data_IF_008697387471
#
_entry.id   IF_008697387471
#
_cell.length_a   1.000
_cell.length_b   1.000
_cell.length_c   1.000
_cell.angle_alpha   90.00
_cell.angle_beta   90.00
_cell.angle_gamma   90.00
#
_symmetry.space_group_name_H-M   'P 1'
#
loop_
_entity.id
_entity.type
_entity.pdbx_description
1 polymer ?
#
# COMPACT_ATOMS: atom_id res chain seq x y z
N UNK A 1 8.08 15.69 -5.69
CA UNK A 1 9.32 14.68 -6.20
C UNK A 1 9.09 14.47 -7.43
N UNK A 2 8.86 14.89 -8.76
CA UNK A 2 8.96 14.23 -9.70
C UNK A 2 10.55 14.19 -9.89
N UNK A 3 10.86 13.19 -10.80
CA UNK A 3 12.15 12.30 -10.80
C UNK A 3 13.13 13.06 -11.48
N UNK A 4 13.82 13.47 -11.15
CA UNK A 4 14.85 14.60 -12.15
C UNK A 4 15.66 13.95 -13.40
N UNK A 5 15.04 14.25 -14.33
CA UNK A 5 15.73 13.84 -15.94
C UNK A 5 17.12 14.78 -15.30
N UNK A 6 18.12 13.83 -15.83
CA UNK A 6 19.44 14.43 -15.58
C UNK A 6 19.62 14.77 -17.26
N UNK A 7 19.47 16.34 -17.38
CA UNK A 7 19.71 16.28 -18.90
C UNK A 7 21.11 16.65 -19.41
N UNK A 8 22.21 15.27 -19.17
CA UNK A 8 23.68 15.24 -19.79
C UNK A 8 23.43 14.56 -20.92
N UNK A 9 23.48 14.79 -21.92
CA UNK A 9 24.27 13.74 -23.13
C UNK A 9 23.76 15.42 -23.89
N UNK A 10 24.18 15.93 -24.64
CA UNK A 10 24.40 16.64 -25.70
C UNK A 10 25.18 15.56 -26.62
N UNK A 11 24.57 15.33 -27.83
CA UNK A 11 24.94 14.33 -28.98
C UNK A 11 24.04 14.84 -29.95
N UNK A 12 24.62 15.71 -31.07
CA UNK A 12 23.92 16.06 -32.40
C UNK A 12 22.63 14.67 -32.70
N UNK A 13 21.84 15.29 -32.98
CA UNK A 13 20.74 14.74 -34.10
C UNK A 13 19.98 15.70 -34.56
N UNK A 14 20.04 15.96 -35.85
CA UNK A 14 19.82 16.52 -37.05
C UNK A 14 17.89 16.85 -36.69
N UNK A 15 18.54 17.74 -37.69
CA UNK A 15 17.08 18.78 -38.16
C UNK A 15 16.33 17.80 -38.84
N UNK A 16 14.93 17.34 -38.61
CA UNK A 16 13.81 17.42 -39.34
C UNK A 16 12.45 17.01 -38.33
N UNK A 17 11.54 17.82 -37.89
CA UNK A 17 10.31 17.73 -37.68
C UNK A 17 9.99 19.23 -37.28
N UNK A 18 9.14 20.31 -38.14
CA UNK A 18 8.89 21.10 -37.60
C UNK A 18 7.44 20.66 -37.84
N UNK A 19 7.09 20.53 -36.09
CA UNK A 19 5.72 20.82 -36.09
C UNK A 19 5.03 21.44 -34.63
N UNK A 20 4.24 22.46 -34.43
CA UNK A 20 3.35 22.93 -33.80
C UNK A 20 4.60 23.82 -32.31
N UNK A 21 5.46 24.79 -32.57
CA UNK A 21 5.68 26.04 -31.45
C UNK A 21 5.16 26.84 -31.59
N UNK A 22 3.65 27.17 -30.64
CA UNK A 22 3.53 28.45 -30.23
C UNK A 22 4.43 28.60 -29.09
N UNK A 23 5.24 28.65 -28.92
CA UNK A 23 6.19 29.61 -28.09
C UNK A 23 6.18 31.43 -28.54
N UNK A 24 5.26 31.73 -27.56
CA UNK A 24 5.50 33.27 -27.79
C UNK A 24 6.99 33.51 -27.70
N UNK A 25 8.13 34.46 -28.46
CA UNK A 25 9.44 34.83 -27.83
C UNK A 25 9.01 35.82 -26.10
N UNK A 26 9.52 35.24 -25.24
CA UNK A 26 9.57 35.94 -24.12
C UNK A 26 11.10 35.48 -23.47
N UNK A 27 12.00 36.32 -23.26
CA UNK A 27 13.34 35.42 -23.31
C UNK A 27 13.65 35.34 -21.61
N UNK A 28 12.98 34.36 -21.11
CA UNK A 28 13.20 33.85 -19.88
C UNK A 28 12.24 32.57 -19.41
N UNK A 29 11.42 31.69 -20.01
CA UNK A 29 10.90 30.73 -18.90
C UNK A 29 10.98 30.08 -20.55
N UNK A 30 12.18 28.27 -19.74
CA UNK A 30 12.36 27.27 -20.50
C UNK A 30 10.76 26.65 -20.31
N UNK A 31 10.17 27.09 -21.50
CA UNK A 31 9.32 26.36 -22.04
C UNK A 31 9.31 24.43 -22.08
N UNK A 32 8.66 24.19 -20.94
CA UNK A 32 8.61 22.69 -20.62
C UNK A 32 7.47 21.79 -21.53
N UNK A 33 7.59 21.41 -22.64
CA UNK A 33 7.10 20.56 -23.07
C UNK A 33 6.61 19.05 -22.70
N UNK A 34 5.09 19.40 -22.55
CA UNK A 34 5.02 17.82 -21.54
C UNK A 34 5.66 16.62 -22.41
N UNK A 35 6.05 15.66 -21.78
CA UNK A 35 6.71 14.40 -22.27
C UNK A 35 6.27 13.27 -21.68
N UNK A 36 5.52 12.33 -22.40
CA UNK A 36 4.96 11.14 -21.67
C UNK A 36 6.32 9.80 -21.72
N UNK A 37 6.82 9.30 -21.04
CA UNK A 37 7.65 8.20 -20.91
C UNK A 37 6.99 6.87 -21.31
N UNK A 38 6.63 6.44 -21.96
CA UNK A 38 6.15 5.15 -22.16
C UNK A 38 6.79 3.82 -21.29
N UNK A 39 7.90 3.85 -21.06
CA UNK A 39 8.37 2.65 -20.01
C UNK A 39 8.48 3.03 -19.03
N UNK A 40 7.79 4.55 -18.24
CA UNK A 40 7.49 4.74 -16.93
C UNK A 40 6.40 5.04 -16.34
N UNK A 41 5.72 5.91 -17.30
CA UNK A 41 4.23 5.96 -17.01
C UNK A 41 3.32 4.77 -17.49
N UNK A 42 2.99 3.71 -18.50
CA UNK A 42 2.69 2.37 -18.37
C UNK A 42 2.74 1.89 -17.41
N UNK A 43 3.95 1.67 -16.52
CA UNK A 43 4.03 0.89 -15.63
C UNK A 43 3.17 1.42 -14.40
N UNK A 44 3.35 2.82 -14.57
CA UNK A 44 2.02 3.52 -13.47
C UNK A 44 0.92 3.52 -13.42
N UNK A 45 0.32 3.80 -15.18
CA UNK A 45 -0.96 3.57 -15.25
C UNK A 45 -1.33 1.63 -14.99
N UNK A 46 -0.69 0.83 -15.39
CA UNK A 46 -0.82 -0.80 -15.09
C UNK A 46 -0.85 -0.72 -13.48
N UNK A 47 -0.02 -0.52 -12.54
CA UNK A 47 -0.07 -0.58 -10.91
C UNK A 47 -1.95 0.03 -10.78
N UNK A 48 -1.79 1.25 -10.77
CA UNK A 48 -2.82 1.69 -10.60
C UNK A 48 -4.33 0.90 -10.81
N UNK A 49 -4.18 0.37 -12.02
CA UNK A 49 -5.37 -0.62 -12.49
C UNK A 49 -5.49 -2.18 -11.58
N UNK A 50 -4.10 -2.48 -11.22
CA UNK A 50 -3.99 -3.54 -10.31
C UNK A 50 -4.81 -3.28 -9.30
N UNK A 51 -4.15 -1.81 -8.49
CA UNK A 51 -4.48 -1.75 -7.35
C UNK A 51 -5.97 -1.81 -7.08
N UNK A 52 -6.70 -0.87 -8.21
CA UNK A 52 -7.81 0.07 -8.27
C UNK A 52 -8.70 -1.82 -7.72
N UNK A 53 -8.63 -2.38 -9.05
CA UNK A 53 -9.24 -4.03 -9.26
C UNK A 53 -9.36 -4.50 -8.30
N UNK A 54 -7.94 -5.24 -7.43
CA UNK A 54 -7.85 -5.94 -6.76
C UNK A 54 -8.02 -5.48 -5.39
N UNK A 55 -8.21 -4.30 -5.01
CA UNK A 55 -8.92 -3.97 -3.39
C UNK A 55 -10.68 -3.64 -3.59
N UNK A 56 -11.30 -3.13 -5.16
CA UNK A 56 -12.44 -3.19 -5.10
C UNK A 56 -13.08 -4.47 -5.30
N UNK A 57 -12.63 -5.69 -6.08
CA UNK A 57 -12.92 -6.70 -5.07
C UNK A 57 -13.00 -6.99 -3.79
N UNK A 58 -12.22 -6.71 -2.68
CA UNK A 58 -12.60 -6.55 -1.33
C UNK A 58 -13.47 -5.97 -1.07
N UNK A 59 -13.95 -5.33 -1.47
CA UNK A 59 -15.38 -4.48 -0.95
C UNK A 59 -16.45 -5.13 -1.66
N UNK A 60 -16.31 -5.74 -2.38
CA UNK A 60 -17.44 -6.56 -3.02
C UNK A 60 -17.49 -7.92 -2.60
N UNK A 61 -16.46 -8.80 -2.00
CA UNK A 61 -16.48 -9.93 -1.12
C UNK A 61 -17.38 -9.65 0.08
N UNK A 62 -16.89 -8.17 1.26
CA UNK A 62 -17.13 -8.45 1.81
C UNK A 62 -18.90 -7.64 1.74
N UNK A 63 -19.34 -7.19 1.04
CA UNK A 63 -20.85 -6.10 0.47
C UNK A 63 -21.34 -7.65 0.45
N UNK A 64 -20.85 -8.51 -0.37
CA UNK A 64 -21.52 -9.65 -0.59
C UNK A 64 -22.03 -10.62 0.42
N UNK A 65 -20.44 -10.87 1.34
CA UNK A 65 -20.71 -12.04 1.93
C UNK A 65 -20.69 -11.29 3.44
N UNK A 66 -22.53 -11.87 4.22
CA UNK A 66 -22.05 -11.24 5.91
C UNK A 66 -21.06 -11.97 6.75
N UNK A 67 -20.38 -13.09 6.55
CA UNK A 67 -19.60 -14.06 7.37
C UNK A 67 -18.12 -13.06 7.32
N UNK A 68 -18.09 -12.11 6.29
CA UNK A 68 -16.70 -11.57 6.52
C UNK A 68 -16.53 -9.89 7.27
N UNK A 69 -17.87 -9.76 7.66
CA UNK A 69 -18.08 -8.72 8.03
C UNK A 69 -17.82 -8.65 9.53
N UNK A 70 -16.69 -9.22 10.10
CA UNK A 70 -15.86 -8.77 11.14
C UNK A 70 -15.18 -7.94 12.06
N UNK A 71 -15.14 -7.63 12.97
CA UNK A 71 -14.08 -6.55 13.29
C UNK A 71 -12.69 -6.62 13.07
N UNK A 72 -12.20 -7.85 13.11
CA UNK A 72 -10.58 -7.49 12.32
C UNK A 72 -10.74 -7.43 10.82
N UNK A 73 -11.91 -7.78 9.98
CA UNK A 73 -12.41 -7.50 8.17
C UNK A 73 -12.19 -6.01 8.14
N UNK A 74 -12.81 -5.15 9.42
CA UNK A 74 -12.82 -3.78 9.19
C UNK A 74 -11.27 -3.19 8.86
N UNK A 75 -10.67 -3.65 9.70
CA UNK A 75 -9.17 -3.21 9.36
C UNK A 75 -8.53 -3.45 7.87
N UNK A 76 -8.66 -4.39 7.63
CA UNK A 76 -8.61 -4.81 6.34
C UNK A 76 -9.30 -4.01 4.99
N UNK A 77 -10.47 -3.56 5.24
CA UNK A 77 -11.13 -2.70 4.70
C UNK A 77 -10.86 -1.74 4.66
N UNK A 78 -10.47 -0.80 5.70
CA UNK A 78 -9.82 0.09 6.03
C UNK A 78 -8.13 0.02 5.58
N UNK A 79 -7.88 -0.49 5.10
CA UNK A 79 -6.44 -1.22 4.30
C UNK A 79 -6.40 -1.13 3.00
N UNK A 80 -7.94 -1.63 2.76
CA UNK A 80 -8.18 -1.71 1.17
C UNK A 80 -8.98 -0.44 0.60
N UNK A 81 -8.91 0.11 1.36
CA UNK A 81 -9.54 1.86 1.17
C UNK A 81 -8.48 2.71 0.96
N UNK A 82 -7.61 2.64 1.71
CA UNK A 82 -5.99 2.97 1.84
C UNK A 82 -5.36 3.04 0.15
N UNK A 83 -5.33 1.56 -0.07
CA UNK A 83 -4.58 1.39 -1.10
C UNK A 83 -5.34 1.66 -2.48
N UNK A 84 -6.67 1.69 -2.12
CA UNK A 84 -7.31 2.57 -3.31
C UNK A 84 -7.15 4.12 -3.30
N UNK A 85 -7.31 4.22 -2.35
CA UNK A 85 -6.96 6.04 -2.43
C UNK A 85 -5.49 6.57 -3.39
N UNK A 86 -4.63 5.65 -2.71
CA UNK A 86 -3.41 5.18 -3.47
C UNK A 86 -2.99 5.11 -5.12
N UNK A 87 -4.30 4.32 -5.57
CA UNK A 87 -4.23 3.49 -7.00
C UNK A 87 -4.81 4.44 -8.01
N UNK A 88 -6.12 5.54 -7.10
CA UNK A 88 -7.50 6.26 -7.71
C UNK A 88 -6.78 7.53 -7.39
N UNK A 89 -5.65 8.44 -7.07
CA UNK A 89 -5.44 9.68 -6.59
C UNK A 89 -4.18 9.83 -6.48
N UNK A 90 -3.21 9.02 -5.95
CA UNK A 90 -1.87 9.15 -5.77
C UNK A 90 -0.88 8.17 -6.99
N UNK A 91 -1.33 7.43 -7.34
CA UNK A 91 -0.79 7.41 -9.04
C UNK A 91 -1.06 8.41 -9.91
N UNK A 92 -1.88 8.56 -10.50
CA UNK A 92 -2.76 9.27 -10.94
C UNK A 92 -1.70 10.49 -11.06
N UNK A 93 -1.65 10.96 -9.72
CA UNK A 93 -0.70 12.58 -9.32
C UNK A 93 0.64 12.46 -9.69
N UNK A 94 0.94 10.94 -9.39
CA UNK A 94 2.40 11.06 -9.85
C UNK A 94 2.83 10.85 -11.17
N UNK A 95 1.85 10.07 -12.24
CA UNK A 95 2.00 10.46 -13.63
C UNK A 95 1.67 11.85 -14.25
N UNK A 96 0.76 12.12 -13.95
CA UNK A 96 0.76 13.90 -14.20
C UNK A 96 1.64 14.69 -13.75
N UNK A 97 2.13 14.26 -12.20
CA UNK A 97 3.49 15.48 -12.20
C UNK A 97 4.70 14.70 -13.78
N UNK A 98 4.88 13.49 -13.59
CA UNK A 98 6.09 13.32 -14.01
C UNK A 98 5.89 13.52 -15.59
N UNK A 99 4.37 14.02 -16.37
CA UNK A 99 4.38 14.46 -17.80
C UNK A 99 4.50 15.96 -17.73
N UNK A 100 3.54 16.80 -16.58
CA UNK A 100 3.42 18.11 -17.03
C UNK A 100 4.30 19.14 -15.93
N UNK A 101 5.08 18.41 -14.90
CA UNK A 101 5.97 19.15 -14.31
C UNK A 101 5.21 20.16 -13.37
N UNK A 102 3.81 20.21 -13.46
CA UNK A 102 3.63 21.19 -12.94
C UNK A 102 3.48 21.26 -11.41
N UNK A 103 3.98 22.59 -10.99
CA UNK A 103 4.28 23.08 -9.54
C UNK A 103 3.23 22.35 -8.37
N UNK A 104 1.78 22.86 -8.66
CA UNK A 104 0.92 22.32 -8.02
C UNK A 104 0.39 21.09 -8.17
N UNK A 105 1.01 20.28 -8.97
CA UNK A 105 0.06 18.72 -9.03
C UNK A 105 1.38 17.99 -8.27
N UNK A 106 2.93 18.46 -8.73
CA UNK A 106 4.31 17.99 -8.19
C UNK A 106 3.96 17.88 -6.86
N UNK A 107 3.53 19.35 -5.93
CA UNK A 107 3.77 19.47 -4.89
C UNK A 107 2.53 18.73 -3.73
N UNK A 108 1.27 18.36 -4.92
CA UNK A 108 0.13 18.04 -4.15
C UNK A 108 0.68 16.57 -3.81
N UNK A 109 1.19 16.18 -4.96
CA UNK A 109 2.14 14.73 -4.95
C UNK A 109 2.55 14.21 -4.01
N UNK A 110 3.16 14.87 -3.26
CA UNK A 110 4.09 14.86 -1.77
C UNK A 110 3.34 14.23 -0.73
N UNK A 111 2.12 15.19 -0.70
CA UNK A 111 1.73 15.13 0.37
C UNK A 111 0.23 13.94 0.51
N UNK A 112 -0.28 13.51 -0.81
CA UNK A 112 -1.12 12.36 -0.84
C UNK A 112 0.19 11.36 -0.71
N UNK A 113 1.41 11.15 -0.99
CA UNK A 113 2.01 10.14 -0.88
C UNK A 113 2.72 9.89 0.33
N UNK A 114 2.85 10.68 1.00
CA UNK A 114 2.81 10.70 2.86
C UNK A 114 1.83 9.97 3.63
N UNK A 115 0.57 10.92 3.48
CA UNK A 115 -0.42 10.55 4.11
C UNK A 115 -0.88 9.19 3.57
N UNK A 116 -0.87 8.79 2.00
CA UNK A 116 -1.21 7.33 1.92
C UNK A 116 0.17 5.94 2.55
N UNK A 117 1.16 6.26 2.86
CA UNK A 117 2.25 5.78 3.51
C UNK A 117 2.14 5.44 5.05
N UNK A 118 1.78 6.74 5.22
CA UNK A 118 1.41 6.82 6.87
C UNK A 118 0.42 5.74 7.06
N UNK A 119 -0.46 5.93 6.53
CA UNK A 119 -2.01 5.73 6.04
C UNK A 119 -2.04 3.86 6.43
N UNK A 120 -1.21 3.30 5.18
CA UNK A 120 -1.05 1.99 5.09
C UNK A 120 -0.29 1.17 6.19
N UNK A 121 1.23 2.21 6.89
CA UNK A 121 1.89 1.59 7.96
C UNK A 121 0.49 1.22 8.97
N UNK A 122 -0.05 2.29 9.66
CA UNK A 122 -1.07 2.36 10.37
C UNK A 122 -1.99 1.32 10.54
N UNK A 123 -2.50 0.82 9.03
CA UNK A 123 -3.32 -0.45 9.13
C UNK A 123 -2.61 -1.35 9.27
N UNK A 124 -1.25 -1.84 8.63
CA UNK A 124 -0.41 -2.90 9.24
C UNK A 124 -0.57 -3.39 10.54
N UNK A 125 -0.32 -1.81 11.33
CA UNK A 125 -0.06 -1.82 12.46
C UNK A 125 -1.34 -2.31 13.59
N UNK A 126 -2.19 -1.95 12.89
CA UNK A 126 -3.86 -1.87 13.53
C UNK A 126 -4.03 -3.37 13.54
N UNK A 127 -4.32 -4.17 12.43
CA UNK A 127 -4.23 -5.27 12.45
C UNK A 127 -3.39 -6.35 12.88
N UNK A 128 -2.04 -6.05 12.80
CA UNK A 128 -0.81 -7.05 13.97
C UNK A 128 -1.27 -6.78 15.37
N UNK A 129 -1.46 -5.44 15.66
CA UNK A 129 -2.58 -5.62 17.04
C UNK A 129 -3.81 -6.35 17.34
N UNK A 130 -4.39 -6.13 16.26
CA UNK A 130 -5.49 -7.42 16.65
C UNK A 130 -5.39 -8.52 16.62
N UNK A 131 -4.80 -8.49 15.49
CA UNK A 131 -3.87 -10.70 15.62
C UNK A 131 -3.10 -10.54 17.18
N UNK A 132 -2.15 -10.22 17.71
CA UNK A 132 -1.72 -10.07 18.98
C UNK A 132 -2.27 -10.47 20.04
N UNK A 133 -3.56 -9.39 20.17
CA UNK A 133 -4.66 -9.49 21.29
C UNK A 133 -5.95 -10.68 20.85
N UNK A 134 -5.94 -11.08 19.54
CA UNK A 134 -6.68 -12.61 19.96
C UNK A 134 -6.07 -13.73 19.65
N UNK A 135 -5.05 -13.59 19.73
CA UNK A 135 -4.53 -14.94 20.57
C UNK A 135 -3.24 -15.08 21.78
N UNK A 136 -3.23 -14.15 22.23
CA UNK A 136 -2.66 -13.46 23.35
C UNK A 136 -3.65 -13.67 24.69
N UNK A 137 -4.70 -12.58 24.20
CA UNK A 137 -6.18 -12.83 24.84
C UNK A 137 -7.38 -13.53 24.54
N UNK A 138 -7.27 -14.86 24.24
CA UNK A 138 -8.40 -15.26 23.44
C UNK A 138 -9.78 -14.82 23.88
N UNK A 139 -9.74 -15.22 25.53
CA UNK A 139 -10.67 -15.45 26.36
C UNK A 139 -11.45 -14.15 26.40
N UNK A 140 -10.80 -12.76 26.57
CA UNK A 140 -10.94 -11.59 26.44
C UNK A 140 -11.10 -10.51 25.13
N UNK A 141 -10.93 -11.49 24.07
CA UNK A 141 -10.60 -10.55 22.90
C UNK A 141 -12.11 -10.22 22.26
N UNK A 142 -13.28 -10.69 22.82
CA UNK A 142 -14.34 -10.03 22.66
C UNK A 142 -14.92 -8.59 23.17
N UNK A 143 -14.09 -8.42 24.63
CA UNK A 143 -14.35 -7.23 25.37
C UNK A 143 -13.73 -6.41 25.16
N UNK A 144 -12.25 -6.89 24.59
CA UNK A 144 -11.54 -5.62 24.19
C UNK A 144 -11.53 -4.88 22.91
N UNK A 145 -11.31 -6.20 22.08
CA UNK A 145 -12.08 -5.39 20.58
C UNK A 145 -13.23 -5.37 20.22
N UNK A 146 -14.28 -4.72 20.57
CA UNK A 146 -15.53 -3.90 19.86
C UNK A 146 -15.75 -3.31 18.78
N UNK A 147 -16.68 -3.33 18.33
CA UNK A 147 -17.01 -2.72 16.37
C UNK A 147 -17.04 -1.15 17.05
N UNK A 148 -17.27 -0.39 18.32
CA UNK A 148 -16.93 1.04 18.74
C UNK A 148 -15.51 1.33 18.88
N UNK A 149 -14.24 0.05 18.87
CA UNK A 149 -12.73 0.80 19.43
C UNK A 149 -12.48 0.29 18.25
N UNK A 150 -12.91 -0.56 17.22
CA UNK A 150 -12.52 -0.82 16.57
C UNK A 150 -12.50 0.73 15.53
N UNK A 151 -13.56 0.99 15.73
CA UNK A 151 -14.12 2.19 14.41
C UNK A 151 -13.27 3.64 14.90
N UNK A 152 -13.36 3.91 16.41
CA UNK A 152 -12.24 4.54 16.80
C UNK A 152 -10.80 4.69 16.43
N UNK A 153 -10.54 3.61 16.13
CA UNK A 153 -8.92 3.23 16.37
C UNK A 153 -9.13 3.57 14.57
N UNK A 154 -9.91 3.05 13.46
CA UNK A 154 -9.78 3.10 12.02
C UNK A 154 -9.87 5.28 11.86
N UNK A 155 -10.66 6.00 13.08
CA UNK A 155 -11.00 7.42 12.69
C UNK A 155 -9.80 8.01 13.33
N UNK A 156 -8.97 7.25 14.44
CA UNK A 156 -7.73 7.94 14.91
C UNK A 156 -6.21 7.43 13.66
N UNK A 157 -6.59 6.20 12.98
CA UNK A 157 -5.60 6.19 11.77
C UNK A 157 -5.37 6.84 10.77
N UNK A 158 -6.68 7.22 10.61
CA UNK A 158 -7.07 8.25 9.06
C UNK A 158 -6.90 9.81 9.60
N UNK A 159 -7.00 10.27 11.04
CA UNK A 159 -6.84 11.43 10.94
C UNK A 159 -5.32 11.83 11.40
N UNK A 160 -4.58 10.68 12.50
CA UNK A 160 -3.29 11.30 12.82
C UNK A 160 -2.14 10.76 11.28
N UNK A 161 -2.48 9.98 10.39
CA UNK A 161 -1.92 10.21 9.19
C UNK A 161 -1.98 11.06 8.30
N UNK A 162 -3.16 11.85 8.34
CA UNK A 162 -3.81 13.06 7.37
C UNK A 162 -2.86 14.38 8.12
N UNK A 163 -2.78 14.85 9.82
CA UNK A 163 -1.97 15.27 10.34
C UNK A 163 -0.52 15.60 10.17
N UNK A 164 -0.12 14.16 10.41
CA UNK A 164 1.40 14.29 9.94
C UNK A 164 1.96 13.66 8.86
N UNK A 165 0.65 14.22 7.63
CA UNK A 165 1.41 14.50 5.71
C UNK A 165 1.75 16.03 6.02
N UNK A 166 0.89 16.89 6.61
CA UNK A 166 0.70 18.15 6.64
C UNK A 166 1.78 18.49 7.60
N UNK A 167 2.74 18.05 7.95
CA UNK A 167 3.90 18.31 8.70
C UNK A 167 4.93 19.28 7.98
N UNK A 168 5.03 18.83 7.13
CA UNK A 168 6.11 19.66 6.05
C UNK A 168 5.75 20.95 5.42
N UNK A 169 4.29 21.25 5.07
CA UNK A 169 3.86 22.56 5.14
C UNK A 169 4.21 23.86 6.23
N UNK A 170 5.12 22.82 6.88
CA UNK A 170 5.67 24.16 7.87
C UNK A 170 7.43 24.87 7.81
N UNK A 171 7.54 24.49 6.32
CA UNK A 171 9.05 24.97 5.87
C UNK A 171 8.88 24.61 4.43
N UNK A 172 8.13 23.73 3.64
CA UNK A 172 7.73 24.21 2.43
C UNK A 172 6.59 24.25 1.81
N UNK A 173 6.38 25.50 1.05
CA UNK A 173 5.28 26.48 0.07
C UNK A 173 5.14 25.86 -0.34
N UNK A 174 3.58 26.03 -1.01
CA UNK A 174 3.61 25.91 -2.81
C UNK A 174 4.04 26.79 -3.22
N UNK A 175 3.89 27.65 -2.87
CA UNK A 175 4.94 29.06 -3.72
C UNK A 175 6.28 28.96 -3.80
N UNK A 176 7.11 28.21 -3.01
CA UNK A 176 8.62 27.75 -2.86
C UNK A 176 8.84 26.26 -3.42
N UNK A 177 8.28 25.86 -4.23
CA UNK A 177 8.61 24.61 -4.78
C UNK A 177 8.48 24.29 -6.30
N UNK A 178 9.92 24.48 -6.62
CA UNK A 178 10.39 24.24 -7.79
C UNK A 178 10.46 22.41 -8.38
N UNK A 179 9.98 21.84 -8.99
CA UNK A 179 9.99 20.34 -8.92
C UNK A 179 11.66 20.15 -9.50
N UNK A 180 12.12 21.09 -10.50
CA UNK A 180 13.41 21.00 -10.96
C UNK A 180 14.68 21.47 -10.13
N UNK A 181 14.77 22.58 -8.92
CA UNK A 181 15.37 22.82 -7.97
C UNK A 181 15.39 22.27 -6.81
N UNK A 182 16.91 22.34 -6.51
CA UNK A 182 17.25 21.99 -5.11
C UNK A 182 16.48 22.49 -4.01
N UNK A 183 16.39 21.93 -3.02
CA UNK A 183 15.95 21.97 -1.74
C UNK A 183 16.74 23.48 -1.01
N UNK A 184 16.13 24.75 -0.73
CA UNK A 184 17.01 25.72 -0.37
C UNK A 184 17.83 25.68 0.97
N UNK A 185 19.01 25.61 0.95
CA UNK A 185 19.89 25.15 2.48
C UNK A 185 19.29 25.93 3.66
N UNK A 186 18.50 26.62 3.93
CA UNK A 186 17.79 26.86 5.14
C UNK A 186 16.56 26.21 5.62
N UNK A 187 16.48 25.40 4.66
CA UNK A 187 15.33 24.06 4.91
C UNK A 187 15.86 22.86 4.68
N UNK A 188 17.31 22.43 4.24
CA UNK A 188 17.82 21.36 4.12
C UNK A 188 17.99 20.78 5.48
N UNK A 189 18.32 21.06 6.69
CA UNK A 189 18.36 20.53 7.83
C UNK A 189 16.77 20.46 8.13
N UNK A 190 16.05 21.08 7.93
CA UNK A 190 14.62 20.40 8.45
C UNK A 190 13.96 19.09 7.40
N UNK A 191 14.48 19.36 5.76
CA UNK A 191 14.04 18.15 5.60
C UNK A 191 14.95 17.03 5.75
N UNK A 192 15.90 17.09 6.07
CA UNK A 192 16.47 15.74 6.35
C UNK A 192 16.08 15.11 7.78
N UNK A 193 16.15 16.38 9.19
CA UNK A 193 15.36 15.92 10.05
C UNK A 193 13.99 15.21 9.94
N UNK A 194 13.11 15.97 8.98
CA UNK A 194 12.26 14.75 8.48
C UNK A 194 12.23 13.41 7.92
N UNK A 195 13.00 13.38 7.02
CA UNK A 195 13.48 12.11 6.36
C UNK A 195 13.40 11.08 7.52
N UNK A 196 14.71 11.23 8.19
CA UNK A 196 15.23 10.57 9.39
C UNK A 196 13.79 10.38 10.08
N UNK A 197 13.01 11.36 10.68
CA UNK A 197 12.24 11.03 11.68
C UNK A 197 11.00 10.28 11.14
N UNK A 198 10.63 10.55 10.08
CA UNK A 198 10.02 9.59 8.97
C UNK A 198 10.69 8.32 9.23
N UNK A 199 11.76 8.03 8.65
CA UNK A 199 12.03 6.73 8.87
C UNK A 199 11.93 5.76 10.20
N UNK A 200 12.32 6.88 11.07
CA UNK A 200 12.78 6.06 12.32
C UNK A 200 10.61 6.00 13.15
N UNK A 201 9.94 6.47 13.16
CA UNK A 201 8.87 6.90 13.62
C UNK A 201 7.96 5.90 12.53
N UNK A 202 7.93 6.31 11.26
CA UNK A 202 6.93 5.42 10.21
C UNK A 202 7.70 3.91 9.98
N UNK A 203 8.58 3.50 9.65
CA UNK A 203 9.37 2.33 9.36
C UNK A 203 9.87 1.66 10.27
N UNK A 204 10.94 2.16 11.44
CA UNK A 204 12.13 1.45 12.16
C UNK A 204 11.17 1.10 13.39
N UNK A 205 10.70 2.22 13.91
CA UNK A 205 9.87 1.89 15.61
C UNK A 205 8.20 0.55 15.26
N UNK A 206 7.54 1.16 13.91
CA UNK A 206 6.35 0.18 13.38
C UNK A 206 6.83 -1.12 13.69
N UNK A 207 8.21 -1.53 13.22
CA UNK A 207 8.66 -2.25 12.31
C UNK A 207 9.28 -3.28 13.35
N UNK A 208 9.90 -2.68 14.36
CA UNK A 208 10.11 -3.00 16.08
C UNK A 208 8.82 -3.79 16.90
N UNK A 209 8.36 -2.86 16.79
CA UNK A 209 6.76 -3.20 17.48
C UNK A 209 5.99 -4.51 16.61
N UNK A 210 5.84 -4.39 15.21
CA UNK A 210 5.25 -5.92 15.13
C UNK A 210 6.54 -7.00 15.12
N UNK A 211 7.95 -6.49 15.01
CA UNK A 211 8.71 -7.87 14.95
C UNK A 211 8.71 -8.56 16.35
N UNK A 212 8.43 -7.96 17.61
CA UNK A 212 8.48 -8.07 18.91
C UNK A 212 6.79 -8.86 18.92
N UNK A 213 5.79 -8.27 18.75
CA UNK A 213 4.33 -8.79 18.30
C UNK A 213 4.29 -10.22 17.88
N UNK A 214 4.88 -10.12 17.03
CA UNK A 214 5.06 -11.64 15.79
C UNK A 214 5.52 -12.47 16.47
N UNK A 215 6.79 -12.40 17.51
CA UNK A 215 7.79 -13.08 18.44
C UNK A 215 7.25 -13.66 19.27
N UNK A 216 6.13 -13.23 20.06
CA UNK A 216 5.52 -13.22 21.06
C UNK A 216 4.16 -14.13 20.81
N UNK A 217 3.71 -13.98 19.42
CA UNK A 217 2.86 -14.70 19.30
C UNK A 217 3.32 -15.69 18.51
N UNK A 218 4.33 -16.34 18.10
CA UNK A 218 4.84 -17.15 17.09
C UNK A 218 5.18 -18.37 18.61
N UNK A 219 5.74 -17.49 19.93
CA UNK A 219 6.25 -18.30 20.89
C UNK A 219 4.27 -19.03 21.82
N UNK A 220 3.52 -18.34 21.63
CA UNK A 220 2.60 -18.71 22.12
C UNK A 220 1.87 -19.39 21.69
N UNK A 221 1.79 -19.47 19.82
CA UNK A 221 1.12 -20.53 19.07
C UNK A 221 2.06 -21.63 19.31
N UNK A 222 3.29 -21.48 19.47
CA UNK A 222 4.27 -22.99 19.65
C UNK A 222 3.63 -23.79 21.21
N UNK A 223 3.66 -22.83 22.31
CA UNK A 223 3.51 -23.38 23.31
C UNK A 223 2.27 -24.01 23.21
N UNK A 224 0.97 -23.67 22.73
CA UNK A 224 -0.61 -24.09 22.83
C UNK A 224 -0.49 -25.28 21.69
N UNK A 225 0.34 -25.07 20.88
CA UNK A 225 0.52 -26.21 19.88
C UNK A 225 1.32 -27.90 20.71
N UNK A 226 1.90 -27.12 21.61
CA UNK A 226 2.65 -28.17 22.35
C UNK A 226 1.89 -28.64 23.46
N UNK A 227 1.07 -27.96 23.88
CA UNK A 227 0.20 -28.52 25.19
C UNK A 227 -0.80 -29.34 24.63
N UNK A 228 -1.23 -29.17 23.46
CA UNK A 228 -2.44 -29.68 22.83
C UNK A 228 -1.90 -31.30 22.54
N UNK A 229 -0.36 -31.61 21.85
CA UNK A 229 0.29 -32.98 21.65
C UNK A 229 0.36 -34.01 22.90
N UNK A 230 0.47 -33.08 24.27
CA UNK A 230 0.61 -33.59 25.32
C UNK A 230 -0.65 -33.87 25.92
N UNK A 231 -1.55 -33.39 25.99
CA UNK A 231 -2.84 -33.58 27.14
C UNK A 231 -4.69 -33.78 26.22
N UNK A 232 -4.26 -34.40 24.91
CA UNK A 232 -5.81 -34.57 24.13
C UNK A 232 -6.52 -35.56 24.04
N UNK A 233 -8.00 -35.56 24.49
CA UNK A 233 -8.96 -36.42 24.70
C UNK A 233 -9.69 -36.15 22.97
N UNK A 234 -10.22 -36.93 22.06
CA UNK A 234 -10.71 -36.33 20.92
C UNK A 234 -11.78 -35.24 20.27
N UNK A 235 -12.09 -34.85 21.61
CA UNK A 235 -13.35 -33.90 21.49
C UNK A 235 -12.86 -32.19 21.42
N UNK A 236 -11.68 -32.15 21.13
CA UNK A 236 -10.55 -31.03 21.07
C UNK A 236 -10.13 -31.01 19.60
N UNK A 237 -10.89 -31.52 18.52
CA UNK A 237 -10.12 -31.45 16.87
C UNK A 237 -11.00 -29.95 16.61
N UNK A 238 -11.89 -29.26 16.96
CA UNK A 238 -12.44 -28.53 16.63
C UNK A 238 -11.42 -26.80 17.50
N UNK A 239 -10.97 -26.96 18.45
CA UNK A 239 -9.88 -26.24 18.73
C UNK A 239 -8.64 -26.12 18.01
N UNK A 240 -8.26 -27.25 17.60
CA UNK A 240 -7.34 -27.82 16.73
C UNK A 240 -7.47 -26.87 15.57
N UNK A 241 -8.28 -27.17 14.57
CA UNK A 241 -8.58 -26.75 13.65
C UNK A 241 -8.63 -24.69 13.89
N UNK A 242 -9.00 -24.18 14.77
CA UNK A 242 -9.14 -22.83 14.86
C UNK A 242 -7.60 -22.30 15.11
N UNK A 243 -6.95 -23.11 15.38
CA UNK A 243 -5.38 -22.93 16.24
C UNK A 243 -4.88 -22.93 15.17
N UNK A 244 -4.71 -23.74 13.93
CA UNK A 244 -4.25 -23.96 12.44
C UNK A 244 -4.86 -23.00 11.70
N UNK A 245 -5.73 -22.15 11.70
CA UNK A 245 -6.47 -20.90 10.98
C UNK A 245 -5.82 -19.85 11.84
N UNK A 246 -5.83 -19.46 12.92
CA UNK A 246 -5.27 -18.30 13.51
C UNK A 246 -3.83 -18.51 12.84
N UNK A 247 -2.97 -19.41 13.20
CA UNK A 247 -1.69 -19.50 12.99
C UNK A 247 -1.31 -18.99 11.09
N UNK A 248 -2.41 -19.39 10.34
CA UNK A 248 -1.81 -19.24 8.88
C UNK A 248 -2.65 -17.64 8.94
N UNK A 249 -3.35 -17.27 9.01
CA UNK A 249 -3.48 -15.56 9.50
C UNK A 249 -2.49 -14.85 10.04
N UNK A 250 -2.05 -15.26 10.79
CA UNK A 250 -0.59 -14.31 11.61
C UNK A 250 0.31 -14.39 10.70
N UNK A 251 0.56 -15.91 9.78
CA UNK A 251 1.45 -15.90 8.82
C UNK A 251 1.58 -15.16 7.66
N UNK A 252 -0.07 -14.88 7.29
CA UNK A 252 -0.49 -13.62 5.95
C UNK A 252 0.13 -12.30 6.40
N UNK A 253 -0.19 -12.21 8.03
CA UNK A 253 -0.01 -10.78 7.97
C UNK A 253 1.81 -10.39 8.41
N UNK A 254 2.26 -11.34 8.84
CA UNK A 254 3.88 -11.35 9.03
C UNK A 254 3.90 -11.22 7.16
N UNK A 255 3.72 -12.34 6.00
CA UNK A 255 4.06 -12.13 5.00
C UNK A 255 3.66 -10.11 4.16
N UNK A 256 3.19 -10.05 4.40
CA UNK A 256 2.21 -8.45 4.31
C UNK A 256 3.26 -7.51 4.76
N UNK A 257 3.38 -7.52 6.30
CA UNK A 257 4.58 -6.86 7.01
C UNK A 257 5.85 -6.74 6.35
N UNK A 258 6.33 -8.21 6.20
CA UNK A 258 7.75 -7.98 5.46
C UNK A 258 8.02 -7.24 3.91
N UNK A 259 6.83 -7.39 3.05
CA UNK A 259 6.43 -7.24 1.97
C UNK A 259 6.10 -5.32 1.86
N UNK A 260 6.00 -5.24 3.01
CA UNK A 260 5.50 -3.38 3.29
C UNK A 260 7.26 -2.99 3.56
N UNK A 261 7.65 -3.53 4.48
CA UNK A 261 9.11 -3.40 5.17
C UNK A 261 9.86 -3.19 3.60
N UNK A 262 9.93 -4.43 2.91
CA UNK A 262 10.51 -4.31 1.83
C UNK A 262 10.54 -3.34 0.30
N UNK A 263 9.20 -3.23 0.39
CA UNK A 263 8.72 -1.98 -0.73
C UNK A 263 9.04 -0.83 -0.67
N UNK A 264 9.18 -0.28 1.40
CA UNK A 264 9.06 1.10 1.31
C UNK A 264 10.25 1.54 1.90
N UNK A 265 11.28 0.24 2.60
CA UNK A 265 12.36 1.15 2.77
C UNK A 265 13.54 1.77 1.82
N UNK A 266 13.45 0.53 0.63
CA UNK A 266 14.38 1.16 -0.71
C UNK A 266 14.17 3.03 -0.84
N UNK A 267 12.63 3.15 -0.57
CA UNK A 267 11.85 4.30 -0.66
C UNK A 267 12.03 5.46 0.17
N UNK A 268 12.31 5.37 1.90
CA UNK A 268 12.76 5.87 2.73
C UNK A 268 14.13 6.77 2.50
N UNK A 269 14.96 5.31 1.84
CA UNK A 269 16.70 5.52 1.39
C UNK A 269 16.40 6.47 0.83
N UNK A 270 15.82 6.37 -0.60
CA UNK A 270 16.37 7.02 -1.58
C UNK A 270 15.71 9.01 -1.77
N UNK A 271 14.64 8.78 -0.55
CA UNK A 271 14.38 9.76 -0.28
C UNK A 271 15.44 10.97 0.74
N UNK A 272 16.29 9.71 1.85
CA UNK A 272 17.01 10.81 2.58
C UNK A 272 18.44 11.22 1.75
N UNK A 273 18.84 9.79 0.86
CA UNK A 273 19.53 10.16 -0.39
C UNK A 273 19.56 11.86 -1.25
N UNK A 274 18.02 11.82 -1.96
CA UNK A 274 17.94 13.01 -2.42
C UNK A 274 17.95 14.24 -1.89
N UNK A 275 17.40 14.14 -0.18
CA UNK A 275 18.01 15.18 0.53
C UNK A 275 19.18 15.87 0.68
N UNK A 276 20.33 14.82 0.86
CA UNK A 276 22.01 14.93 1.35
C UNK A 276 22.89 14.86 0.12
N UNK A 277 22.03 14.86 -1.37
CA UNK A 277 22.65 14.07 -2.46
C UNK A 277 24.04 13.30 -2.72
N UNK A 278 23.85 12.40 -1.35
CA UNK A 278 25.16 11.78 -0.89
C UNK A 278 26.16 10.81 -1.93
N UNK A 279 25.04 10.34 -2.61
CA UNK A 279 25.77 9.70 -3.95
C UNK A 279 24.41 10.08 -5.58
N UNK A 280 25.64 9.53 -6.64
CA UNK A 280 25.11 9.37 -7.87
C UNK A 280 23.52 8.08 -7.65
N UNK A 281 22.70 8.08 -8.38
CA UNK A 281 21.79 6.91 -8.70
C UNK A 281 21.68 7.25 -10.18
N UNK A 282 21.71 5.81 -11.06
CA UNK A 282 21.43 6.19 -12.04
C UNK A 282 19.52 6.25 -12.45
N UNK A 283 18.87 6.62 -13.32
CA UNK A 283 17.48 7.32 -13.76
C UNK A 283 16.68 5.78 -13.07
N UNK A 284 16.82 5.00 -13.96
CA UNK A 284 16.27 3.84 -13.93
C UNK A 284 15.95 3.24 -12.22
N UNK A 285 17.49 3.02 -11.48
CA UNK A 285 17.02 2.66 -10.59
C UNK A 285 16.36 4.00 -9.56
N UNK A 286 16.13 5.31 -9.90
CA UNK A 286 15.71 5.72 -9.05
C UNK A 286 13.73 5.63 -9.00
N UNK A 287 13.88 5.06 -10.66
CA UNK A 287 12.26 4.47 -10.95
C UNK A 287 12.14 3.36 -10.33
N UNK A 288 12.64 2.63 -10.32
CA UNK A 288 12.50 1.11 -10.14
C UNK A 288 12.08 1.02 -8.12
N UNK A 289 12.68 2.15 -7.65
CA UNK A 289 12.94 2.12 -5.88
C UNK A 289 11.46 3.17 -5.69
N UNK A 290 11.43 4.05 -6.84
CA UNK A 290 9.94 4.82 -6.44
C UNK A 290 9.02 3.99 -6.52
N UNK A 291 8.68 3.12 -7.61
CA UNK A 291 7.46 2.41 -8.51
C UNK A 291 7.57 0.84 -7.14
N UNK A 292 8.27 0.62 -6.73
CA UNK A 292 8.84 -0.78 -5.82
C UNK A 292 7.76 -0.47 -4.52
N UNK A 293 6.91 0.99 -3.79
CA UNK A 293 6.31 1.14 -3.19
C UNK A 293 5.06 0.35 -3.40
N UNK A 294 4.47 0.93 -4.49
CA UNK A 294 2.87 0.68 -4.97
C UNK A 294 2.72 -1.01 -5.88
N UNK A 295 3.87 -1.49 -5.75
CA UNK A 295 3.63 -3.62 -5.25
C UNK A 295 2.88 -3.43 -3.69
N UNK A 296 3.15 -3.34 -2.81
CA UNK A 296 2.69 -3.63 -1.56
C UNK A 296 1.13 -3.34 -1.37
N UNK A 297 0.41 -2.16 -2.67
CA UNK A 297 -1.16 -2.27 -2.28
C UNK A 297 -1.69 -3.14 -3.32
N UNK A 298 -0.75 -3.63 -4.56
CA UNK A 298 -1.32 -4.85 -5.30
C UNK A 298 -1.20 -6.42 -4.19
N UNK A 299 0.02 -6.37 -3.55
CA UNK A 299 -0.10 -7.95 -2.57
C UNK A 299 -0.87 -8.08 -1.76
N UNK A 300 -1.88 -6.93 -0.83
CA UNK A 300 -2.06 -6.91 0.31
C UNK A 300 -3.14 -7.62 -0.28
N UNK A 301 -4.38 -7.37 -1.15
CA UNK A 301 -5.59 -7.86 -1.36
C UNK A 301 -5.50 -9.50 -1.51
N UNK A 302 -4.08 -9.62 -2.09
CA UNK A 302 -4.12 -10.91 -2.80
C UNK A 302 -3.68 -12.01 -1.35
N UNK A 303 -2.76 -11.43 -0.87
CA UNK A 303 -2.31 -12.40 0.29
C UNK A 303 -3.32 -12.38 0.83
N UNK A 304 -4.71 -11.88 1.41
CA UNK A 304 -5.22 -11.98 2.63
C UNK A 304 -7.02 -12.60 2.06
N UNK A 305 -7.00 -12.19 0.34
CA UNK A 305 -7.90 -13.33 -0.32
C UNK A 305 -7.61 -14.80 -0.47
N UNK A 306 -5.82 -15.31 -0.71
CA UNK A 306 -5.90 -16.45 -1.00
C UNK A 306 -5.22 -17.09 0.06
N UNK A 307 -4.89 -16.07 1.44
CA UNK A 307 -3.98 -16.66 2.35
C UNK A 307 -5.09 -17.16 3.63
N UNK A 308 -6.22 -15.81 4.01
CA UNK A 308 -6.98 -15.96 4.80
C UNK A 308 -8.16 -16.85 4.60
N UNK A 309 -8.57 -18.18 5.72
CA UNK A 309 -9.36 -18.99 4.85
C UNK A 309 -10.86 -18.36 4.69
N UNK A 310 -11.43 -17.33 5.54
CA UNK A 310 -12.95 -16.77 5.20
C UNK A 310 -12.83 -16.15 4.00
N UNK A 311 -11.47 -15.47 3.69
CA UNK A 311 -11.82 -14.56 2.32
C UNK A 311 -11.37 -15.13 1.45
N UNK A 312 -10.62 -16.58 1.24
CA UNK A 312 -10.63 -17.45 0.25
C UNK A 312 -11.50 -18.66 0.22
N UNK A 313 -12.48 -18.48 1.11
CA UNK A 313 -13.78 -19.10 0.88
C UNK A 313 -14.90 -18.64 0.33
N UNK A 314 -15.02 -17.47 0.80
CA UNK A 314 -16.11 -16.30 -0.23
C UNK A 314 -16.12 -15.95 -1.38
N UNK A 315 -14.38 -15.93 -2.00
CA UNK A 315 -13.83 -16.02 -3.37
C UNK A 315 -14.27 -16.99 -3.93
N UNK A 316 -14.34 -18.21 -3.58
CA UNK A 316 -14.29 -19.64 -4.28
C UNK A 316 -16.01 -19.46 -4.21
N UNK A 317 -17.07 -19.20 -3.11
CA UNK A 317 -18.21 -19.49 -3.20
C UNK A 317 -19.37 -18.28 -4.19
N UNK A 318 -18.45 -17.77 -4.55
CA UNK A 318 -18.89 -15.95 -5.46
C UNK A 318 -18.53 -16.26 -6.62
N UNK A 319 -17.17 -17.02 -7.26
CA UNK A 319 -16.53 -16.58 -8.39
C UNK A 319 -16.65 -18.39 -8.99
N UNK A 320 -16.55 -19.44 -8.40
CA UNK A 320 -16.18 -20.56 -8.74
C UNK A 320 -17.71 -21.29 -8.61
N UNK A 321 -18.44 -21.29 -7.59
CA UNK A 321 -19.64 -21.95 -7.28
C UNK A 321 -20.81 -21.49 -8.49
N UNK A 322 -20.79 -20.31 -8.90
CA UNK A 322 -21.52 -19.46 -9.73
C UNK A 322 -21.17 -20.07 -11.46
N UNK A 323 -20.15 -20.68 -11.75
CA UNK A 323 -19.68 -21.36 -12.80
C UNK A 323 -20.17 -22.63 -13.15
N UNK A 324 -20.16 -23.26 -12.04
CA UNK A 324 -20.71 -24.72 -12.02
C UNK A 324 -22.08 -25.35 -12.36
N UNK A 325 -22.65 -23.80 -11.32
CA UNK A 325 -24.09 -24.26 -11.69
C UNK A 325 -24.69 -23.35 -13.07
N UNK A 326 -23.98 -22.53 -14.01
CA UNK A 326 -24.14 -21.90 -15.03
C UNK A 326 -23.53 -23.28 -16.17
N UNK A 327 -22.75 -23.93 -15.93
CA UNK A 327 -22.30 -25.12 -16.80
C UNK A 327 -23.79 -26.59 -16.68
N UNK A 328 -24.11 -26.67 -15.52
CA UNK A 328 -25.12 -27.47 -15.26
C UNK A 328 -26.64 -27.19 -15.74
N UNK A 329 -26.58 -26.14 -15.53
CA UNK A 329 -28.16 -25.68 -16.76
C UNK A 329 -27.85 -25.88 -18.01
N UNK A 330 -27.00 -25.14 -18.63
CA UNK A 330 -26.62 -25.14 -19.85
C UNK A 330 -26.46 -26.68 -20.50
N UNK A 331 -25.79 -27.85 -19.75
CA UNK A 331 -25.93 -28.78 -20.12
C UNK A 331 -26.88 -29.75 -20.12
N UNK A 332 -27.82 -29.08 -18.79
CA UNK A 332 -29.41 -29.53 -18.88
C UNK A 332 -30.32 -29.31 -19.99
N UNK A 333 -29.94 -27.82 -20.41
CA UNK A 333 -30.95 -27.45 -21.45
C UNK A 333 -30.63 -27.64 -22.56
N UNK A 334 -29.01 -27.86 -22.77
CA UNK A 334 -28.87 -29.07 -24.30
C UNK A 334 -28.97 -30.11 -24.47
N UNK A 335 -29.30 -31.15 -23.35
CA UNK A 335 -30.11 -32.37 -23.32
C UNK A 335 -31.71 -32.16 -23.26
N UNK A 336 -32.09 -31.52 -22.89
CA UNK A 336 -33.67 -31.10 -23.21
C UNK A 336 -34.15 -30.77 -24.71
N UNK A 337 -33.22 -30.14 -25.53
CA UNK A 337 -32.82 -29.97 -26.42
C UNK A 337 -32.74 -31.38 -27.40
N UNK A 338 -32.45 -31.96 -26.89
CA UNK A 338 -32.51 -33.44 -28.15
C UNK A 338 -33.51 -34.12 -27.61
N UNK A 339 -34.23 -34.20 -27.06
CA UNK A 339 -35.49 -35.01 -27.15
C UNK A 339 -36.89 -34.82 -27.62
#
# INVERSE_FOLDING_TARGET
MCLRRNQTGDTELNETEQTGKNCFESDDESCYTPHFSAEVDLIGIFLAFLIVVLNTMVFILVAKKRSLRTTTNNFLIGLAASDLLEGLIGLPLVITCNIFMEHGVCFSTIYVWMFTSFLTMSHIMAVTADRFIAIMFALRYSQIITKRRCYITLGFVWTFSFLLSLLQLWWIQPTDYDPDESIPEEHLNKEVAYCIASLVVYLLAPTGFMAFTYLMTLREVRRQNRQQILNVPADLQEHRRWNKREGKAVTVFLVMFITHVACWLPFFLLRYQQAVDAFYLPDWAVYMIAYSRFVSPVLNPCLYIFGKHDFKKAWKDLFISKHTDRDRTRSDLLMSSQL
#
